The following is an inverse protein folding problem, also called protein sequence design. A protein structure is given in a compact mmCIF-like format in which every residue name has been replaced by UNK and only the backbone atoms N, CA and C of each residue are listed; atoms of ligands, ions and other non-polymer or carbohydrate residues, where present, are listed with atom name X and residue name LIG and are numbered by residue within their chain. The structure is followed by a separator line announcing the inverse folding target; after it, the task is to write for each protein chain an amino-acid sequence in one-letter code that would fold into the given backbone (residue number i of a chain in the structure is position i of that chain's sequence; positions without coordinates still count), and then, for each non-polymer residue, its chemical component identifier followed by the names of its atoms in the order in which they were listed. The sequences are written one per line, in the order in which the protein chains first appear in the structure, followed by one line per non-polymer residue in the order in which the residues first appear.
data_IF_192697285979
#
_entry.id   IF_192697285979
#
_cell.length_a   1.000
_cell.length_b   1.000
_cell.length_c   1.000
_cell.angle_alpha   90.00
_cell.angle_beta   90.00
_cell.angle_gamma   90.00
#
_symmetry.space_group_name_H-M   'P 1'
#
loop_
_entity.id
_entity.type
_entity.pdbx_description
1 polymer ?
#
# COMPACT_ATOMS: atom_id res chain seq x y z
N UNK A 1 -43.06 -29.57 -10.72
CA UNK A 1 -41.89 -30.08 -10.45
C UNK A 1 -41.42 -29.96 -11.88
N UNK A 2 -40.44 -29.13 -12.38
CA UNK A 2 -39.52 -28.07 -13.23
C UNK A 2 -38.51 -30.00 -14.20
N UNK A 3 -39.51 -29.80 -15.53
CA UNK A 3 -38.57 -31.23 -15.98
C UNK A 3 -36.89 -31.28 -16.04
N UNK A 4 -35.98 -30.32 -15.63
CA UNK A 4 -34.37 -30.11 -15.64
C UNK A 4 -34.11 -30.73 -14.25
N UNK A 5 -35.05 -30.82 -13.67
CA UNK A 5 -34.58 -32.02 -12.32
C UNK A 5 -34.37 -32.99 -12.37
N UNK A 6 -35.29 -33.89 -13.26
CA UNK A 6 -35.03 -35.45 -13.65
C UNK A 6 -34.13 -35.48 -14.52
N UNK A 7 -33.12 -34.74 -15.48
CA UNK A 7 -32.01 -35.37 -16.39
C UNK A 7 -30.96 -34.90 -15.05
N UNK A 8 -30.99 -34.01 -14.18
CA UNK A 8 -29.78 -33.81 -13.50
C UNK A 8 -29.81 -34.87 -12.52
N UNK A 9 -30.87 -35.69 -12.01
CA UNK A 9 -30.27 -36.72 -10.92
C UNK A 9 -29.65 -38.04 -11.68
N UNK A 10 -29.24 -38.26 -12.89
CA UNK A 10 -28.55 -39.20 -13.61
C UNK A 10 -27.55 -39.37 -13.84
N UNK A 11 -27.12 -38.09 -13.81
CA UNK A 11 -25.54 -38.27 -14.25
C UNK A 11 -24.14 -37.31 -13.79
N UNK A 12 -24.31 -36.15 -13.12
CA UNK A 12 -23.62 -35.76 -12.21
C UNK A 12 -24.21 -35.47 -10.56
N UNK A 13 -22.82 -35.85 -9.51
CA UNK A 13 -22.33 -35.34 -7.98
C UNK A 13 -22.49 -33.75 -8.58
N UNK A 14 -23.34 -32.65 -9.70
CA UNK A 14 -23.25 -31.50 -9.10
C UNK A 14 -23.12 -30.89 -7.57
N UNK A 15 -22.14 -30.21 -7.08
CA UNK A 15 -21.72 -29.62 -6.34
C UNK A 15 -23.03 -28.15 -5.58
N UNK A 16 -24.11 -28.19 -5.06
CA UNK A 16 -25.32 -27.60 -5.02
C UNK A 16 -24.63 -26.35 -4.77
N UNK A 17 -24.54 -25.41 -5.83
CA UNK A 17 -24.30 -23.63 -5.55
C UNK A 17 -25.20 -23.19 -4.13
N UNK A 18 -24.26 -23.80 -3.10
CA UNK A 18 -24.06 -22.86 -1.98
C UNK A 18 -24.49 -20.97 -2.03
N UNK A 19 -25.17 -20.02 -1.86
CA UNK A 19 -25.19 -19.19 -1.57
C UNK A 19 -23.94 -18.14 -1.28
N UNK A 20 -23.08 -18.95 -0.40
CA UNK A 20 -22.33 -18.39 0.43
C UNK A 20 -20.58 -18.38 -0.09
N UNK A 21 -20.54 -19.39 -1.16
CA UNK A 21 -19.22 -19.61 -1.39
C UNK A 21 -18.80 -18.48 -1.74
N UNK A 22 -18.37 -17.30 -0.76
CA UNK A 22 -17.83 -16.42 -1.16
C UNK A 22 -16.06 -16.36 -1.28
N UNK A 23 -15.95 -16.81 -2.19
CA UNK A 23 -14.85 -16.14 -2.98
C UNK A 23 -14.08 -14.89 -2.78
N UNK A 24 -13.98 -14.71 -1.64
CA UNK A 24 -13.25 -13.43 -1.52
C UNK A 24 -11.76 -13.93 -2.42
N UNK A 25 -11.71 -13.92 -3.08
CA UNK A 25 -10.70 -13.39 -4.09
C UNK A 25 -10.14 -12.11 -3.43
N UNK A 26 -9.30 -12.88 -2.62
CA UNK A 26 -8.32 -11.53 -2.04
C UNK A 26 -8.37 -10.21 -2.65
N UNK A 27 -8.63 -8.99 -1.80
CA UNK A 27 -8.48 -7.68 -3.10
C UNK A 27 -7.00 -7.54 -3.80
N UNK A 28 -7.34 -7.77 -5.00
CA UNK A 28 -5.62 -7.76 -5.37
C UNK A 28 -4.75 -7.51 -5.37
N UNK A 29 -3.80 -7.49 -4.34
CA UNK A 29 -2.48 -6.91 -4.04
C UNK A 29 -2.80 -5.35 -4.73
N UNK A 30 -3.10 -4.08 -4.26
CA UNK A 30 -3.24 -2.66 -4.68
C UNK A 30 -1.66 -2.53 -4.72
N UNK A 31 -1.23 -2.49 -6.30
CA UNK A 31 0.63 -2.05 -6.68
C UNK A 31 0.37 -0.78 -6.32
N UNK A 32 1.14 0.15 -6.02
CA UNK A 32 2.17 1.08 -5.28
C UNK A 32 1.03 2.24 -5.41
N UNK A 33 0.45 2.90 -4.82
CA UNK A 33 -0.21 4.49 -4.40
C UNK A 33 1.52 5.16 -4.55
N UNK A 34 1.33 6.14 -5.56
CA UNK A 34 2.34 7.12 -5.73
C UNK A 34 2.15 8.53 -5.13
N UNK A 35 1.97 9.01 -4.36
CA UNK A 35 1.67 10.34 -3.63
C UNK A 35 2.76 10.88 -3.96
N UNK A 36 2.39 12.42 -4.65
CA UNK A 36 3.90 13.19 -5.01
C UNK A 36 3.12 14.49 -4.93
N UNK A 37 3.85 15.18 -4.06
CA UNK A 37 3.31 16.96 -3.63
C UNK A 37 4.99 17.26 -3.94
N UNK A 38 4.22 18.87 -5.15
CA UNK A 38 5.40 19.13 -5.65
C UNK A 38 5.46 20.63 -4.90
N UNK A 39 6.63 21.46 -4.35
CA UNK A 39 6.58 22.77 -3.93
C UNK A 39 6.25 23.27 -2.79
N UNK A 40 5.99 22.35 -1.85
CA UNK A 40 5.18 21.65 -0.90
C UNK A 40 6.38 22.22 0.23
N UNK A 41 6.06 22.72 1.80
CA UNK A 41 6.28 23.20 2.79
C UNK A 41 6.38 21.79 3.45
N UNK A 42 6.98 21.55 4.22
CA UNK A 42 7.32 20.40 5.79
C UNK A 42 5.49 20.50 6.44
N UNK A 43 4.95 22.00 6.74
CA UNK A 43 3.62 22.09 7.03
C UNK A 43 2.50 21.58 6.30
N UNK A 44 3.12 21.92 4.84
CA UNK A 44 1.87 21.63 4.21
C UNK A 44 1.81 19.57 3.78
N UNK A 45 2.50 19.65 3.39
CA UNK A 45 3.19 18.27 3.56
C UNK A 45 2.22 17.67 4.96
N UNK A 46 2.34 17.89 5.82
CA UNK A 46 1.65 17.11 7.14
C UNK A 46 0.33 16.82 7.12
N UNK A 47 -0.64 17.71 6.45
CA UNK A 47 -1.59 17.47 6.05
C UNK A 47 -2.20 16.67 4.98
N UNK A 48 -1.15 16.19 4.02
CA UNK A 48 -0.92 15.37 3.36
C UNK A 48 -0.95 13.79 4.12
N UNK A 49 0.20 13.41 4.94
CA UNK A 49 0.41 12.81 5.30
C UNK A 49 -0.98 12.34 6.72
N UNK A 50 -1.46 13.44 7.58
CA UNK A 50 -2.60 13.33 7.80
C UNK A 50 -3.86 12.48 6.93
N UNK A 51 -3.83 12.80 6.05
CA UNK A 51 -5.33 12.37 4.89
C UNK A 51 -4.80 11.06 4.61
N UNK A 52 -3.16 10.87 4.29
CA UNK A 52 -2.80 9.76 3.82
C UNK A 52 -3.22 8.33 4.87
N UNK A 53 -2.80 8.65 5.88
CA UNK A 53 -3.01 7.49 7.14
C UNK A 53 -4.40 7.62 7.48
N UNK A 54 -4.90 8.65 7.86
CA UNK A 54 -6.56 8.39 7.98
C UNK A 54 -7.35 7.75 6.52
N UNK A 55 -7.04 7.99 5.65
CA UNK A 55 -7.54 7.47 4.72
C UNK A 55 -7.79 5.89 4.58
N UNK A 56 -6.31 5.12 4.18
CA UNK A 56 -6.27 3.56 4.70
C UNK A 56 -7.07 2.67 5.05
N UNK A 57 -7.72 3.14 6.20
CA UNK A 57 -9.21 1.91 6.76
C UNK A 57 -10.12 2.59 6.30
N UNK A 58 -10.37 3.34 5.38
CA UNK A 58 -11.18 3.92 4.73
C UNK A 58 -11.75 3.70 3.72
N UNK A 59 -10.34 4.08 2.64
CA UNK A 59 -10.59 2.90 1.31
C UNK A 59 -10.79 2.07 1.29
N UNK A 60 -12.10 1.67 0.24
CA UNK A 60 -12.77 0.17 0.11
C UNK A 60 -13.98 -0.25 1.52
N UNK A 61 -15.01 1.15 1.50
CA UNK A 61 -16.12 0.91 2.07
C UNK A 61 -16.87 0.42 1.97
N UNK A 62 -16.94 -0.35 1.04
CA UNK A 62 -17.75 -1.52 0.43
C UNK A 62 -17.74 -3.29 1.35
N UNK A 63 -15.66 -3.06 2.06
CA UNK A 63 -15.65 -4.07 2.18
C UNK A 63 -15.20 -4.33 3.80
N UNK A 64 -15.19 -5.34 4.31
CA UNK A 64 -15.63 -4.91 6.01
C UNK A 64 -13.85 -4.89 6.09
N UNK A 65 -12.95 -4.83 5.65
CA UNK A 65 -11.55 -4.57 6.04
C UNK A 65 -11.24 -3.38 4.78
N UNK A 66 -10.83 -2.48 5.57
CA UNK A 66 -9.81 -1.88 4.93
C UNK A 66 -8.56 -1.75 4.14
N UNK A 67 -8.22 -0.78 3.54
CA UNK A 67 -6.93 -1.22 2.87
C UNK A 67 -5.73 -0.89 4.18
N UNK A 68 -4.51 -1.50 4.24
CA UNK A 68 -3.68 -1.14 4.90
C UNK A 68 -2.09 -1.68 4.41
N UNK A 69 -1.05 -0.92 4.77
CA UNK A 69 0.31 -0.30 4.15
C UNK A 69 0.72 -2.49 4.05
N UNK A 70 1.19 -2.19 2.91
CA UNK A 70 1.34 -3.87 2.39
C UNK A 70 2.82 -3.80 3.08
N UNK A 71 2.98 -5.47 3.82
CA UNK A 71 4.52 -5.45 4.72
C UNK A 71 5.33 -7.07 4.28
N UNK A 72 6.36 -6.78 4.20
CA UNK A 72 7.09 -8.30 3.78
C UNK A 72 6.95 -9.32 4.76
N UNK A 73 7.40 -10.60 4.70
CA UNK A 73 6.89 -11.67 6.07
C UNK A 73 7.86 -10.98 6.68
N UNK A 74 8.85 -10.43 7.28
CA UNK A 74 8.81 -9.73 8.55
C UNK A 74 8.55 -8.67 8.88
N UNK A 75 6.80 -8.15 8.70
CA UNK A 75 6.33 -7.23 8.94
C UNK A 75 7.04 -5.98 8.27
N UNK A 76 8.05 -5.70 8.02
CA UNK A 76 8.13 -4.36 7.38
C UNK A 76 7.32 -3.63 6.37
N UNK A 77 7.40 -2.92 6.70
CA UNK A 77 5.95 -1.90 5.66
C UNK A 77 6.57 -1.81 4.20
N UNK A 78 5.71 -2.00 2.99
CA UNK A 78 6.54 -1.35 1.56
C UNK A 78 6.25 -0.18 1.45
N UNK A 79 6.60 0.79 2.29
CA UNK A 79 6.46 2.35 2.36
C UNK A 79 8.19 3.12 2.21
N UNK A 80 7.94 4.21 1.20
CA UNK A 80 9.09 4.86 1.06
C UNK A 80 8.34 6.36 1.26
N UNK A 81 9.27 7.25 2.11
CA UNK A 81 9.26 8.94 1.71
C UNK A 81 10.31 9.78 1.52
N UNK A 82 9.91 9.95 0.42
CA UNK A 82 10.90 11.22 -0.60
C UNK A 82 11.02 12.71 -0.28
N UNK A 83 12.02 13.12 0.68
CA UNK A 83 12.04 14.38 0.85
C UNK A 83 12.94 14.87 -0.39
N UNK A 84 12.68 15.89 -1.32
CA UNK A 84 13.83 16.56 -1.96
C UNK A 84 13.73 17.62 -2.26
N UNK A 85 14.75 18.50 -3.30
CA UNK A 85 14.46 19.49 -4.17
C UNK A 85 15.12 19.68 -5.38
N UNK A 86 15.75 18.29 -5.79
CA UNK A 86 15.99 17.79 -6.97
C UNK A 86 15.44 16.60 -7.13
N UNK A 87 14.79 15.69 -8.39
CA UNK A 87 14.58 14.60 -8.41
C UNK A 87 15.51 13.93 -8.39
N UNK A 88 15.71 12.59 -7.72
CA UNK A 88 16.96 12.04 -7.41
C UNK A 88 16.22 10.48 -7.07
N UNK A 89 16.95 9.56 -7.49
CA UNK A 89 16.54 7.87 -6.82
C UNK A 89 15.47 7.36 -7.76
N UNK A 90 15.84 6.64 -7.78
CA UNK A 90 14.73 5.47 -8.67
C UNK A 90 13.52 5.40 -7.40
N UNK A 91 12.67 5.87 -7.95
CA UNK A 91 11.39 5.90 -7.75
C UNK A 91 10.71 4.22 -7.25
N UNK A 92 10.63 3.08 -6.28
CA UNK A 92 10.20 1.95 -6.06
C UNK A 92 8.53 1.97 -6.61
N UNK A 93 8.49 2.29 -7.71
CA UNK A 93 7.65 1.89 -8.66
C UNK A 93 6.98 0.42 -9.38
N UNK A 94 6.13 -0.23 -8.86
CA UNK A 94 5.99 -1.49 -9.17
C UNK A 94 5.12 -1.67 -10.39
N UNK A 95 5.33 -2.54 -11.04
CA UNK A 95 4.39 -2.80 -12.44
C UNK A 95 3.09 -3.22 -11.92
N UNK A 96 2.21 -3.09 -12.43
CA UNK A 96 0.78 -3.18 -12.31
C UNK A 96 0.59 -4.98 -13.29
N UNK A 97 1.51 -5.19 -13.82
CA UNK A 97 1.29 -6.71 -14.47
C UNK A 97 2.60 -7.73 -13.83
N UNK A 98 3.26 -6.87 -12.89
CA UNK A 98 3.50 -8.21 -11.97
C UNK A 98 2.64 -8.95 -10.67
N UNK A 99 2.40 -9.96 -11.34
CA UNK A 99 0.98 -10.86 -10.70
C UNK A 99 1.77 -11.17 -9.39
N UNK A 100 2.97 -11.76 -9.47
CA UNK A 100 4.00 -12.44 -8.40
C UNK A 100 4.05 -11.37 -6.85
N UNK A 101 3.52 -11.74 -6.09
CA UNK A 101 3.96 -11.45 -4.36
C UNK A 101 5.25 -10.61 -4.35
N UNK A 102 6.11 -12.30 -4.19
CA UNK A 102 7.45 -11.75 -4.16
C UNK A 102 8.15 -11.29 -4.84
N UNK A 103 7.80 -11.21 -5.95
CA UNK A 103 8.38 -10.46 -7.18
C UNK A 103 8.06 -9.38 -6.84
N UNK A 104 7.13 -8.54 -7.08
CA UNK A 104 6.96 -7.39 -6.54
C UNK A 104 7.85 -6.72 -5.10
N UNK A 105 7.54 -7.42 -4.13
CA UNK A 105 8.34 -7.27 -2.64
C UNK A 105 9.71 -6.86 -2.93
N UNK A 106 10.75 -7.97 -4.02
CA UNK A 106 11.82 -7.98 -4.28
C UNK A 106 12.14 -7.19 -5.37
N UNK A 107 11.42 -6.44 -6.45
CA UNK A 107 11.58 -5.17 -7.02
C UNK A 107 11.08 -4.03 -6.17
N UNK A 108 10.59 -3.88 -5.07
CA UNK A 108 10.64 -2.79 -4.35
C UNK A 108 11.14 -2.54 -3.71
N UNK A 109 12.11 -3.62 -2.46
CA UNK A 109 13.22 -3.51 -2.09
C UNK A 109 14.36 -2.73 -2.98
N UNK A 110 14.49 -3.60 -3.66
CA UNK A 110 15.47 -3.25 -5.12
C UNK A 110 15.58 -1.82 -5.48
N UNK A 111 14.44 -1.58 -5.44
CA UNK A 111 14.37 -0.06 -6.20
C UNK A 111 14.31 0.93 -4.56
N UNK A 112 13.99 0.63 -3.61
CA UNK A 112 13.70 1.60 -2.42
C UNK A 112 15.25 2.19 -2.05
N UNK A 113 15.85 0.73 -2.10
CA UNK A 113 17.31 0.84 -1.22
C UNK A 113 18.40 1.54 -2.54
N UNK A 114 19.88 1.60 -2.30
CA UNK A 114 20.87 1.67 -3.14
C UNK A 114 21.89 0.36 -2.97
N UNK A 115 22.49 0.28 -4.20
CA UNK A 115 23.40 -1.06 -3.88
C UNK A 115 24.17 -0.43 -2.59
N UNK A 116 25.25 0.86 -2.72
CA UNK A 116 25.87 0.80 -1.52
C UNK A 116 25.53 0.78 -0.05
N UNK A 117 24.24 0.88 0.18
CA UNK A 117 24.01 1.15 1.23
C UNK A 117 22.49 0.57 1.96
N UNK A 118 22.95 -1.17 2.82
CA UNK A 118 21.90 -1.57 3.27
C UNK A 118 21.47 -0.87 4.45
N UNK A 119 20.74 0.74 4.45
CA UNK A 119 19.90 1.54 5.80
C UNK A 119 18.77 1.56 5.22
N UNK A 120 18.15 1.95 5.97
CA UNK A 120 16.60 2.57 5.67
C UNK A 120 16.29 3.70 6.06
N UNK A 121 17.51 4.34 5.64
CA UNK A 121 17.81 5.99 5.38
C UNK A 121 19.05 5.70 4.21
N UNK A 122 18.75 6.67 3.72
CA UNK A 122 19.61 7.18 2.44
C UNK A 122 19.29 8.92 2.96
N UNK A 123 20.67 9.40 3.07
CA UNK A 123 20.36 11.22 2.70
C UNK A 123 21.68 11.56 1.97
N UNK A 124 21.64 11.77 1.12
CA UNK A 124 22.37 12.69 0.03
C UNK A 124 21.98 14.67 -0.47
N UNK A 125 23.27 15.20 -0.72
CA UNK A 125 22.46 16.41 -1.21
C UNK A 125 21.03 16.81 -1.68
N UNK A 126 20.40 17.37 -1.14
CA UNK A 126 19.09 18.10 -1.82
C UNK A 126 18.01 16.40 -1.56
N UNK A 127 18.65 15.18 -1.02
CA UNK A 127 17.34 14.18 -1.31
C UNK A 127 17.70 13.72 0.18
N UNK A 128 16.67 13.39 0.65
CA UNK A 128 16.37 12.32 1.82
C UNK A 128 15.89 11.12 1.17
N UNK A 129 15.66 10.11 1.92
CA UNK A 129 14.48 9.00 1.60
C UNK A 129 14.43 8.12 2.77
N UNK A 130 13.35 7.98 3.21
CA UNK A 130 12.97 6.84 4.65
C UNK A 130 12.49 5.39 3.57
N UNK A 131 12.61 4.37 4.65
CA UNK A 131 12.20 3.15 4.11
C UNK A 131 11.56 2.33 5.04
N UNK A 132 10.51 1.78 4.87
CA UNK A 132 9.84 0.91 5.86
C UNK A 132 9.87 1.51 7.19
N UNK A 133 9.77 1.36 8.51
CA UNK A 133 9.84 1.72 9.46
C UNK A 133 9.78 2.85 9.89
N UNK A 134 10.92 3.83 9.09
CA UNK A 134 11.45 4.84 9.29
C UNK A 134 10.54 5.97 8.18
N UNK A 135 10.00 5.21 7.23
CA UNK A 135 9.17 6.00 6.24
C UNK A 135 7.74 6.11 6.83
N UNK A 136 7.23 5.01 7.84
CA UNK A 136 5.66 5.16 8.34
C UNK A 136 6.02 6.01 9.75
N UNK A 137 7.06 5.71 10.41
CA UNK A 137 7.80 7.15 11.89
C UNK A 137 7.91 8.27 11.35
N UNK A 138 8.07 8.63 10.25
CA UNK A 138 8.12 10.35 9.70
C UNK A 138 6.62 10.41 9.24
N UNK A 139 6.05 9.21 8.55
CA UNK A 139 4.98 9.92 8.17
C UNK A 139 3.57 10.33 9.09
N UNK A 140 3.87 9.61 10.39
CA UNK A 140 3.09 9.45 11.53
C UNK A 140 3.47 10.67 12.49
N UNK A 141 4.98 11.25 12.49
CA UNK A 141 5.71 12.79 12.65
C UNK A 141 5.06 14.20 12.46
N UNK A 142 4.71 13.76 10.61
CA UNK A 142 3.95 14.62 10.08
C UNK A 142 1.92 14.57 10.38
N UNK A 143 1.82 13.78 10.43
CA UNK A 143 0.41 13.72 10.90
C UNK A 143 0.08 13.94 12.19
N UNK A 144 0.93 13.71 12.89
CA UNK A 144 0.81 14.33 14.88
C UNK A 144 1.06 15.70 14.72
N UNK A 145 2.30 16.62 13.79
CA UNK A 145 2.11 17.50 13.97
C UNK A 145 1.10 18.41 13.27
N UNK A 146 0.37 18.06 12.35
CA UNK A 146 -0.90 18.67 11.42
C UNK A 146 -2.19 18.94 12.76
N UNK A 147 -2.16 17.46 13.66
CA UNK A 147 -3.00 17.70 14.57
C UNK A 147 -3.10 18.70 15.58
N UNK A 148 -1.50 18.80 16.03
CA UNK A 148 -1.33 19.73 17.43
C UNK A 148 -1.37 21.10 16.82
N UNK A 149 -0.92 21.77 15.68
CA UNK A 149 -0.76 22.61 14.91
C UNK A 149 -1.62 23.38 14.23
N UNK A 150 -2.82 22.59 13.41
CA UNK A 150 -3.83 23.06 12.66
C UNK A 150 -5.24 22.75 13.62
N UNK A 151 -5.41 21.29 14.20
CA UNK A 151 -7.02 20.53 14.45
C UNK A 151 -7.04 20.75 15.92
N UNK A 152 -6.16 20.90 16.86
CA UNK A 152 -5.71 21.23 18.30
C UNK A 152 -5.41 22.70 18.63
N UNK A 153 -4.91 23.58 17.85
CA UNK A 153 -4.52 25.43 17.71
C UNK A 153 -5.68 25.96 18.67
#
# INVERSE_FOLDING_TARGET
MHPAIISNNLSKKEEKPTPFKRQYNQPGILYPVTNHALSITDTEFASIAYAFLDCLPRIGSGNPKGIAIAETSEQMPLLVVDRYLVPRGKRPVISPSITNPQEAIDDFLRFARTPETNSDRIQLPHFERWIGDAALEKLQEYSALFVDTVLQA
#
